data_IF_611947944645
#
_entry.id   IF_611947944645
#
_cell.length_a   1.000
_cell.length_b   1.000
_cell.length_c   1.000
_cell.angle_alpha   90.00
_cell.angle_beta   90.00
_cell.angle_gamma   90.00
#
_symmetry.space_group_name_H-M   'P 1'
#
loop_
_entity.id
_entity.type
_entity.pdbx_description
1 polymer ?
#
# COMPACT_ATOMS: atom_id res chain seq x y z
N UNK A 1 2.75 -9.23 12.82
CA UNK A 1 2.22 -7.92 12.18
C UNK A 1 1.14 -7.09 12.49
N UNK A 2 1.48 -5.83 12.59
CA UNK A 2 0.50 -4.94 12.96
C UNK A 2 -1.54 -5.27 11.95
N UNK A 3 -2.42 -5.79 12.60
CA UNK A 3 -3.86 -5.90 11.98
C UNK A 3 -4.21 -4.30 11.01
N UNK A 4 -3.93 -4.06 10.13
CA UNK A 4 -4.60 -3.03 9.37
C UNK A 4 -6.02 -3.53 9.10
N UNK A 5 -7.13 -2.62 8.97
CA UNK A 5 -8.34 -3.02 8.66
C UNK A 5 -8.28 -2.76 7.29
N UNK A 6 -9.31 -3.60 6.11
CA UNK A 6 -9.29 -3.73 4.58
C UNK A 6 -9.28 -2.38 4.37
N UNK A 7 -10.75 -1.45 5.58
CA UNK A 7 -10.46 -0.30 4.59
C UNK A 7 -10.01 0.82 4.49
N UNK A 8 -8.45 0.93 5.84
CA UNK A 8 -7.66 1.31 6.16
C UNK A 8 -6.64 1.52 4.95
N UNK A 9 -6.48 -0.01 4.61
CA UNK A 9 -5.46 -0.40 3.33
C UNK A 9 -5.96 -0.05 1.99
N UNK A 10 -7.42 -0.04 1.71
CA UNK A 10 -7.83 0.41 0.51
C UNK A 10 -8.20 1.89 0.74
N UNK A 11 -7.98 2.79 2.04
CA UNK A 11 -8.03 4.17 1.68
C UNK A 11 -6.75 5.04 1.03
N UNK A 12 -5.30 3.60 1.90
CA UNK A 12 -4.15 4.35 1.39
C UNK A 12 -4.18 3.83 -0.24
N UNK A 13 -4.41 2.88 -0.74
CA UNK A 13 -4.53 2.51 -1.91
C UNK A 13 -4.85 3.40 -2.51
N UNK A 14 -6.22 4.19 -2.55
CA UNK A 14 -6.72 4.69 -2.86
C UNK A 14 -6.19 6.52 -3.56
N UNK A 15 -5.29 6.52 -2.24
CA UNK A 15 -4.66 7.95 -2.03
C UNK A 15 -3.06 7.66 -2.77
N UNK A 16 -2.32 6.34 -3.01
CA UNK A 16 -1.30 6.27 -3.41
C UNK A 16 -1.65 6.45 -4.99
N UNK A 17 -2.58 5.79 -5.67
CA UNK A 17 -2.96 5.85 -7.20
C UNK A 17 -3.48 7.33 -7.63
N UNK A 18 -3.83 8.34 -6.54
CA UNK A 18 -4.43 9.35 -6.71
C UNK A 18 -3.67 10.32 -7.21
N UNK A 19 -3.49 11.47 -8.41
CA UNK A 19 -3.12 12.12 -9.29
C UNK A 19 -2.55 13.13 -8.36
N UNK A 20 -3.05 13.83 -7.75
CA UNK A 20 -2.53 14.60 -6.28
C UNK A 20 -2.35 14.02 -4.95
N UNK A 21 -2.52 12.63 -4.89
CA UNK A 21 -2.31 11.82 -3.74
C UNK A 21 -1.21 12.13 -2.85
N UNK A 22 -0.65 11.36 -2.00
CA UNK A 22 0.68 10.93 -1.57
C UNK A 22 1.46 9.82 -2.45
N UNK A 23 3.26 9.80 -2.18
CA UNK A 23 3.61 8.89 -2.76
C UNK A 23 3.69 7.91 -1.53
N UNK A 24 4.07 6.73 -1.61
CA UNK A 24 4.38 5.72 -0.49
C UNK A 24 5.78 5.80 0.11
N UNK A 25 6.71 6.73 0.08
CA UNK A 25 7.19 7.54 0.65
C UNK A 25 7.42 8.32 1.56
N UNK A 26 6.02 9.31 1.03
CA UNK A 26 5.45 10.20 2.40
C UNK A 26 4.60 9.40 3.34
N UNK A 27 3.80 8.63 2.39
CA UNK A 27 2.97 7.68 3.52
C UNK A 27 3.50 6.88 4.50
N UNK A 28 4.82 6.30 3.96
CA UNK A 28 5.91 5.48 4.88
C UNK A 28 5.99 6.32 5.87
N UNK A 29 6.75 7.89 6.01
CA UNK A 29 7.42 8.82 6.38
C UNK A 29 5.93 8.92 8.06
N UNK A 30 5.04 8.95 6.97
CA UNK A 30 3.75 9.62 8.06
C UNK A 30 3.06 8.77 8.70
N UNK A 31 2.79 6.91 8.45
CA UNK A 31 2.08 6.20 8.78
C UNK A 31 3.13 5.13 10.08
N UNK A 32 4.10 5.19 9.36
CA UNK A 32 5.29 4.40 9.88
C UNK A 32 5.11 2.57 9.01
N UNK A 33 3.91 2.78 8.08
CA UNK A 33 4.08 1.53 7.29
C UNK A 33 5.25 1.29 6.31
N UNK A 34 5.67 0.20 6.06
CA UNK A 34 7.21 -0.14 5.60
C UNK A 34 6.73 -0.16 3.85
N UNK A 35 7.59 0.40 3.55
CA UNK A 35 7.42 0.61 1.40
C UNK A 35 6.87 -0.15 1.10
N UNK A 36 7.21 -1.43 1.98
CA UNK A 36 7.42 -2.98 0.78
C UNK A 36 5.76 -3.02 1.31
N UNK A 37 5.26 -3.28 2.55
CA UNK A 37 3.74 -2.85 2.54
C UNK A 37 2.53 -2.58 1.68
N UNK A 38 3.06 -1.27 1.29
CA UNK A 38 2.47 0.26 0.62
C UNK A 38 2.37 -0.73 -0.94
N UNK A 39 3.63 -1.01 -0.92
CA UNK A 39 3.60 -1.63 -2.63
C UNK A 39 2.82 -2.83 -2.95
N UNK A 40 3.14 -3.86 -1.99
CA UNK A 40 2.16 -4.65 -2.15
C UNK A 40 0.47 -4.16 -2.22
N UNK A 41 -0.14 -3.31 -1.28
CA UNK A 41 -1.52 -2.96 -1.48
C UNK A 41 -1.55 -2.34 -2.27
N UNK A 42 -0.67 -1.59 -3.41
CA UNK A 42 -0.82 -0.40 -4.22
C UNK A 42 -1.38 -1.96 -5.44
N UNK A 43 -0.46 -2.63 -5.59
CA UNK A 43 -0.28 -3.94 -6.20
C UNK A 43 -1.87 -4.44 -6.18
N UNK A 44 -1.72 -4.95 -5.55
CA UNK A 44 -3.07 -6.03 -4.50
C UNK A 44 -4.25 -5.42 -4.71
N UNK A 45 -4.70 -4.14 -4.71
CA UNK A 45 -6.09 -3.27 -4.44
C UNK A 45 -5.91 -2.45 -5.64
N UNK A 46 -4.67 -2.04 -6.82
CA UNK A 46 -4.38 -1.39 -7.83
C UNK A 46 -5.08 -1.45 -9.50
N UNK A 47 -4.90 -3.65 -9.18
CA UNK A 47 -5.14 -3.65 -10.24
C UNK A 47 -4.28 -4.04 -11.36
N UNK A 48 -3.39 -4.21 -11.01
CA UNK A 48 -1.52 -4.88 -11.19
C UNK A 48 -1.74 -6.39 -11.06
N UNK A 49 -2.62 -6.93 -11.39
CA UNK A 49 -2.23 -8.33 -11.41
C UNK A 49 -0.77 -8.94 -11.87
N UNK A 50 -0.39 -9.69 -10.94
CA UNK A 50 1.23 -9.74 -11.36
C UNK A 50 2.02 -10.32 -9.48
N UNK A 51 2.01 -11.17 -8.63
CA UNK A 51 3.40 -12.04 -8.65
C UNK A 51 4.07 -11.04 -7.97
N UNK A 52 3.68 -11.28 -6.64
CA UNK A 52 4.38 -11.60 -5.26
C UNK A 52 4.06 -12.87 -3.94
N UNK A 53 4.55 -13.55 -4.53
CA UNK A 53 4.22 -15.11 -3.45
C UNK A 53 5.26 -14.51 -2.76
N UNK A 54 4.89 -14.75 -1.19
CA UNK A 54 5.75 -14.75 -0.11
C UNK A 54 6.85 -15.78 0.08
N UNK A 55 7.94 -15.72 0.13
CA UNK A 55 8.95 -16.45 0.43
C UNK A 55 9.87 -16.27 1.26
N UNK A 56 9.78 -15.82 2.59
CA UNK A 56 10.93 -16.28 3.46
C UNK A 56 12.05 -15.63 3.84
#
# INVERSE_FOLDING_TARGET
MPYYSEEYKEKLVVEMMSPNGRSISEIHRATGISENSLYSWKNRYGGVEGESEEVR
#
